data_IF_038285383520
#
_entry.id   IF_038285383520
#
_cell.length_a   1.000
_cell.length_b   1.000
_cell.length_c   1.000
_cell.angle_alpha   90.00
_cell.angle_beta   90.00
_cell.angle_gamma   90.00
#
_symmetry.space_group_name_H-M   'P 1'
#
loop_
_entity.id
_entity.type
_entity.pdbx_description
1 polymer ?
#
# COMPACT_ATOMS: atom_id res chain seq x y z
N UNK A 1 7.80 1.61 -3.20
CA UNK A 1 8.86 0.13 -3.33
C UNK A 1 9.90 0.49 -4.41
N UNK A 2 9.30 0.87 -5.17
CA UNK A 2 9.96 0.66 -6.44
C UNK A 2 10.59 1.87 -6.78
N UNK A 3 9.98 3.26 -6.25
CA UNK A 3 10.58 4.28 -6.43
C UNK A 3 11.51 4.87 -5.50
N UNK A 4 11.71 4.00 -4.10
CA UNK A 4 12.59 4.05 -2.78
C UNK A 4 13.75 3.45 -3.41
N UNK A 5 13.70 2.23 -3.79
CA UNK A 5 14.56 0.97 -4.66
C UNK A 5 15.38 2.07 -5.39
N UNK A 6 14.77 2.67 -6.37
CA UNK A 6 15.02 3.53 -7.85
C UNK A 6 15.63 5.00 -7.21
N UNK A 7 15.51 5.28 -5.83
CA UNK A 7 16.19 6.36 -5.01
C UNK A 7 17.92 5.94 -4.90
N UNK A 8 17.59 4.38 -3.95
CA UNK A 8 18.90 4.38 -3.52
C UNK A 8 20.08 3.50 -4.17
N UNK A 9 18.81 3.08 -5.46
CA UNK A 9 20.40 2.73 -6.97
C UNK A 9 20.82 3.47 -7.16
N UNK A 10 20.30 4.33 -7.59
CA UNK A 10 20.68 5.63 -8.34
C UNK A 10 21.61 6.12 -7.51
N UNK A 11 21.86 6.56 -6.36
CA UNK A 11 22.86 6.79 -5.58
C UNK A 11 23.95 5.94 -5.49
N UNK A 12 23.84 4.53 -5.74
CA UNK A 12 25.11 3.59 -6.09
C UNK A 12 25.68 3.77 -7.61
N UNK A 13 24.63 3.87 -8.45
CA UNK A 13 25.15 4.03 -9.92
C UNK A 13 25.33 5.41 -10.90
N UNK A 14 24.65 6.35 -10.33
CA UNK A 14 24.67 7.90 -10.48
C UNK A 14 25.18 8.82 -9.60
N UNK A 15 25.93 8.50 -9.25
CA UNK A 15 26.46 9.36 -8.02
C UNK A 15 26.15 10.94 -7.84
N UNK A 16 25.12 11.69 -7.74
CA UNK A 16 24.59 12.91 -8.32
C UNK A 16 25.44 13.44 -7.27
N UNK A 17 25.66 15.06 -8.09
CA UNK A 17 26.28 15.60 -7.16
C UNK A 17 25.68 16.15 -5.52
N UNK A 18 24.62 15.61 -5.33
CA UNK A 18 24.11 15.91 -3.87
C UNK A 18 23.40 14.37 -3.54
N UNK A 19 24.23 14.57 -2.46
CA UNK A 19 23.50 12.92 -1.26
C UNK A 19 22.31 12.78 -1.31
N UNK A 20 21.07 11.91 -0.85
CA UNK A 20 20.06 11.60 -0.53
C UNK A 20 19.93 12.02 0.91
N UNK A 21 19.27 13.25 1.50
CA UNK A 21 19.51 13.75 2.86
C UNK A 21 19.53 12.57 3.90
N UNK A 22 18.21 11.48 3.55
CA UNK A 22 17.22 10.85 4.41
C UNK A 22 17.99 9.69 4.11
N UNK A 23 19.23 9.26 3.59
CA UNK A 23 19.48 8.23 3.17
C UNK A 23 19.39 7.06 4.23
N UNK A 24 19.93 7.04 5.22
CA UNK A 24 19.90 6.24 6.06
C UNK A 24 18.38 5.64 6.71
N UNK A 25 17.70 6.46 7.42
CA UNK A 25 16.11 6.66 7.20
C UNK A 25 15.51 5.18 6.18
N UNK A 26 16.15 5.82 5.16
CA UNK A 26 15.42 5.57 3.81
C UNK A 26 15.94 3.55 3.30
N UNK A 27 17.13 3.45 3.65
CA UNK A 27 17.79 2.09 3.54
C UNK A 27 17.37 1.62 5.02
N UNK A 28 17.20 1.62 6.21
CA UNK A 28 16.84 1.20 7.16
C UNK A 28 14.98 0.87 7.41
N UNK A 29 14.59 1.38 6.72
CA UNK A 29 12.92 1.02 6.81
C UNK A 29 12.77 0.52 5.62
N UNK A 30 13.09 0.10 4.19
CA UNK A 30 13.72 -0.59 3.41
C UNK A 30 14.17 -1.87 3.77
N UNK A 31 15.22 -1.99 4.56
CA UNK A 31 15.92 -3.06 5.32
C UNK A 31 14.85 -4.02 5.74
N UNK A 32 14.10 -3.00 6.68
CA UNK A 32 13.02 -3.78 7.80
C UNK A 32 11.97 -4.21 7.01
N UNK A 33 11.47 -3.82 5.99
CA UNK A 33 10.33 -3.92 5.24
C UNK A 33 10.88 -5.27 4.07
N UNK A 34 12.04 -5.45 3.85
CA UNK A 34 12.79 -6.66 3.23
C UNK A 34 12.69 -7.86 3.77
N UNK A 35 13.69 -7.81 5.23
CA UNK A 35 14.05 -8.21 6.02
C UNK A 35 12.62 -9.19 6.85
N UNK A 36 11.30 -7.85 6.97
CA UNK A 36 10.29 -8.71 7.35
C UNK A 36 9.54 -10.08 6.74
N UNK A 37 9.77 -9.34 5.44
CA UNK A 37 8.53 -10.01 4.15
C UNK A 37 9.42 -11.20 3.92
N UNK A 38 10.53 -11.59 4.08
CA UNK A 38 11.72 -12.22 4.15
C UNK A 38 11.33 -13.67 4.78
N UNK A 39 11.53 -13.07 5.80
CA UNK A 39 10.97 -13.90 7.16
C UNK A 39 9.81 -14.22 7.05
N UNK A 40 8.59 -13.45 6.69
CA UNK A 40 7.60 -14.03 6.87
C UNK A 40 7.08 -15.01 5.69
N UNK A 41 7.94 -15.16 4.39
CA UNK A 41 7.95 -16.01 3.03
C UNK A 41 8.28 -17.25 3.87
N UNK A 42 9.38 -17.44 4.69
CA UNK A 42 9.98 -18.71 5.06
C UNK A 42 9.13 -20.12 5.87
N UNK A 43 7.93 -19.56 6.37
CA UNK A 43 7.22 -19.48 7.62
C UNK A 43 6.80 -20.52 6.88
N UNK A 44 6.36 -22.03 7.21
CA UNK A 44 6.18 -23.11 6.99
C UNK A 44 4.09 -23.15 7.28
N UNK A 45 4.09 -21.75 7.19
CA UNK A 45 2.65 -22.01 7.46
C UNK A 45 1.55 -21.05 6.95
N UNK A 46 0.27 -21.10 6.55
CA UNK A 46 -0.62 -20.61 5.69
C UNK A 46 -0.41 -18.79 5.86
N UNK A 47 0.04 -18.04 5.18
CA UNK A 47 0.17 -17.10 5.27
C UNK A 47 -1.21 -15.95 4.68
N UNK A 48 -1.53 -15.08 5.66
CA UNK A 48 -3.10 -14.26 5.66
C UNK A 48 -2.30 -12.88 5.36
N UNK A 49 -3.22 -12.24 4.79
CA UNK A 49 -2.96 -10.78 4.51
C UNK A 49 -2.93 -9.33 5.90
N UNK A 50 -3.45 -10.07 6.93
CA UNK A 50 -3.38 -9.16 8.12
C UNK A 50 -1.69 -9.37 8.41
N UNK A 51 -0.89 -10.60 7.81
CA UNK A 51 0.53 -10.44 8.18
C UNK A 51 1.51 -9.70 7.60
N UNK A 52 0.99 -8.89 6.28
CA UNK A 52 1.52 -7.48 5.45
C UNK A 52 1.18 -6.55 6.09
N UNK A 53 0.86 -6.07 7.63
CA UNK A 53 0.15 -5.05 7.63
C UNK A 53 1.63 -4.53 8.56
N UNK A 54 2.32 -5.24 9.55
CA UNK A 54 3.57 -4.23 10.14
C UNK A 54 4.40 -3.68 8.78
N UNK A 55 4.80 -4.37 7.68
CA UNK A 55 5.67 -3.96 6.46
C UNK A 55 4.82 -2.79 5.93
N UNK A 56 3.09 -3.23 5.56
CA UNK A 56 2.48 -2.06 5.51
C UNK A 56 3.09 -0.53 5.81
N UNK A 57 2.98 -0.60 7.19
CA UNK A 57 3.55 0.64 8.21
C UNK A 57 4.82 0.98 7.83
N UNK A 58 5.80 0.19 7.49
CA UNK A 58 7.39 0.61 7.12
C UNK A 58 7.09 1.08 6.04
N UNK A 59 5.77 0.72 4.95
CA UNK A 59 5.65 1.28 3.45
C UNK A 59 5.40 2.82 3.56
N UNK A 60 4.34 3.16 4.40
CA UNK A 60 4.18 5.00 4.71
C UNK A 60 5.14 5.36 4.84
N UNK A 61 6.29 4.93 6.19
CA UNK A 61 7.35 5.98 6.75
C UNK A 61 8.38 6.32 5.05
N UNK A 62 8.07 4.90 4.10
CA UNK A 62 9.32 4.99 3.27
C UNK A 62 8.61 5.98 2.35
N UNK A 63 7.40 5.64 2.14
CA UNK A 63 6.39 6.75 1.20
C UNK A 63 6.84 8.63 1.17
N UNK A 64 6.77 8.61 2.75
CA UNK A 64 7.01 10.07 3.21
C UNK A 64 8.43 10.60 2.86
N UNK A 65 9.30 9.58 3.25
CA UNK A 65 10.75 9.59 2.52
C UNK A 65 11.18 9.71 1.38
N UNK A 66 10.52 8.95 0.42
CA UNK A 66 10.29 9.54 -0.99
C UNK A 66 10.06 10.35 -1.16
N UNK A 67 8.62 11.35 -1.18
CA UNK A 67 8.34 12.75 -1.17
C UNK A 67 9.45 13.80 -0.67
N UNK A 68 9.75 13.52 0.28
CA UNK A 68 10.95 14.31 0.94
C UNK A 68 12.16 14.85 0.30
N UNK A 69 12.49 13.69 -0.58
CA UNK A 69 13.70 13.77 -1.48
C UNK A 69 13.47 14.12 -2.85
N UNK A 70 12.22 13.07 -2.87
CA UNK A 70 11.56 13.89 -4.40
C UNK A 70 11.62 15.39 -4.68
N UNK A 71 10.89 16.20 -3.48
CA UNK A 71 10.81 17.38 -3.81
C UNK A 71 12.41 18.15 -3.91
N UNK A 72 13.58 17.57 -3.23
CA UNK A 72 14.92 18.35 -3.17
C UNK A 72 15.60 18.30 -5.42
N UNK A 73 14.91 17.16 -6.01
CA UNK A 73 15.07 17.28 -7.74
C UNK A 73 13.80 18.21 -8.34
N UNK A 74 12.81 18.53 -7.34
CA UNK A 74 11.72 18.79 -8.19
C UNK A 74 11.44 20.20 -8.06
N UNK A 75 11.57 21.27 -8.71
CA UNK A 75 11.33 22.44 -8.58
C UNK A 75 9.85 23.32 -7.97
N UNK A 76 9.18 22.47 -8.16
CA UNK A 76 7.79 23.07 -8.07
C UNK A 76 7.41 22.55 -6.39
N UNK A 77 7.78 23.97 -5.75
CA UNK A 77 7.13 24.20 -4.56
C UNK A 77 5.99 24.50 -4.23
N UNK A 78 5.55 23.58 -3.53
CA UNK A 78 3.79 24.01 -2.99
C UNK A 78 3.69 24.97 -2.13
N UNK A 79 3.39 25.95 -2.72
CA UNK A 79 2.45 26.71 -1.63
C UNK A 79 2.06 26.11 -0.16
N UNK A 80 1.99 27.43 1.20
CA UNK A 80 2.21 26.64 1.89
C UNK A 80 0.05 25.94 2.33
N UNK A 81 -0.33 26.62 1.30
CA UNK A 81 -2.17 26.28 0.99
C UNK A 81 -2.01 25.17 0.14
N UNK A 82 -1.24 25.14 -0.73
CA UNK A 82 -1.08 24.13 -1.78
C UNK A 82 -0.89 22.95 -0.73
N UNK A 83 -0.18 22.97 0.86
CA UNK A 83 -0.26 22.01 0.97
C UNK A 83 -1.23 20.95 2.01
N UNK A 84 -2.09 22.23 2.77
CA UNK A 84 -3.30 21.89 3.40
C UNK A 84 -4.33 21.23 2.23
N UNK A 85 -4.43 22.02 1.30
CA UNK A 85 -5.27 21.45 0.59
C UNK A 85 -5.08 19.85 -0.14
N UNK A 86 -3.15 19.91 -0.21
CA UNK A 86 -3.53 18.17 -0.63
C UNK A 86 -3.49 17.60 0.27
N UNK A 87 -3.13 17.74 1.57
CA UNK A 87 -3.60 16.92 2.98
C UNK A 87 -5.07 16.66 3.07
N UNK A 88 -6.15 17.62 2.45
CA UNK A 88 -7.22 17.87 2.91
C UNK A 88 -7.63 16.82 1.94
N UNK A 89 -7.50 16.77 0.81
CA UNK A 89 -7.90 16.22 -0.17
C UNK A 89 -7.80 14.71 -0.36
N UNK A 90 -6.21 14.25 -0.07
CA UNK A 90 -5.94 13.13 0.74
C UNK A 90 -7.00 12.45 1.84
N UNK A 91 -6.63 13.13 2.64
CA UNK A 91 -7.81 12.64 3.58
C UNK A 91 -9.46 12.57 3.87
N UNK A 92 -9.49 13.49 2.73
CA UNK A 92 -10.93 13.38 1.80
C UNK A 92 -10.84 12.15 1.17
N UNK A 93 -10.31 11.65 0.41
CA UNK A 93 -10.08 10.10 -0.25
C UNK A 93 -10.49 8.81 0.74
N UNK A 94 -9.48 9.04 1.52
CA UNK A 94 -9.31 8.06 2.62
C UNK A 94 -10.15 8.11 3.11
N UNK A 95 -11.00 9.41 4.06
CA UNK A 95 -12.13 9.21 4.86
C UNK A 95 -13.68 8.51 3.95
N UNK A 96 -13.60 9.04 2.73
CA UNK A 96 -14.83 8.86 1.82
C UNK A 96 -14.54 7.19 1.72
N UNK A 97 -13.27 6.77 0.36
CA UNK A 97 -12.59 5.00 0.98
C UNK A 97 -13.30 4.03 2.04
N UNK A 98 -12.69 4.99 3.01
CA UNK A 98 -13.28 4.22 4.43
C UNK A 98 -14.67 4.08 4.79
N UNK A 99 -15.22 5.33 4.60
CA UNK A 99 -17.07 5.21 4.56
C UNK A 99 -17.78 3.57 3.46
N UNK A 100 -17.22 4.35 2.52
CA UNK A 100 -17.38 3.50 1.27
C UNK A 100 -17.67 1.68 1.71
N UNK A 101 -15.95 1.62 2.40
CA UNK A 101 -16.10 0.58 2.78
C UNK A 101 -16.56 -0.62 4.17
N UNK A 102 -17.24 1.03 5.21
CA UNK A 102 -17.08 0.71 6.63
C UNK A 102 -18.27 -0.39 6.53
N UNK A 103 -19.66 -0.96 5.90
CA UNK A 103 -20.45 -1.95 5.74
C UNK A 103 -19.52 -3.42 5.99
N UNK A 104 -18.90 -3.59 5.42
CA UNK A 104 -17.49 -4.75 5.34
C UNK A 104 -16.66 -4.98 6.73
N UNK A 105 -16.04 -4.03 7.03
CA UNK A 105 -15.44 -4.11 8.23
C UNK A 105 -16.58 -4.11 9.86
N UNK A 106 -17.61 -3.77 9.91
CA UNK A 106 -18.41 -3.62 10.91
C UNK A 106 -19.58 -4.53 10.83
N UNK A 107 -19.70 -5.42 9.38
CA UNK A 107 -20.51 -5.97 9.12
C UNK A 107 -22.08 -5.89 9.23
N UNK A 108 -21.67 -4.32 8.46
CA UNK A 108 -23.34 -3.96 8.47
C UNK A 108 -24.25 -4.49 7.58
N UNK A 109 -25.63 -5.19 7.57
CA UNK A 109 -26.15 -5.39 6.39
C UNK A 109 -26.53 -4.56 5.56
N UNK A 110 -26.03 -4.99 4.14
CA UNK A 110 -26.10 -4.89 2.72
C UNK A 110 -26.23 -6.09 1.59
N UNK A 111 -27.14 -4.82 0.45
CA UNK A 111 -27.84 -5.59 -0.60
C UNK A 111 -26.87 -6.34 -1.42
N UNK A 112 -27.05 -7.38 -1.91
CA UNK A 112 -26.24 -8.25 -2.61
C UNK A 112 -25.57 -7.56 -3.93
N UNK A 113 -26.58 -5.90 -4.53
CA UNK A 113 -26.29 -4.97 -5.92
C UNK A 113 -24.88 -4.49 -5.24
N UNK A 114 -25.24 -3.74 -3.74
CA UNK A 114 -24.23 -3.11 -2.63
C UNK A 114 -23.20 -3.65 -2.60
N UNK A 115 -23.22 -5.06 -2.44
CA UNK A 115 -21.99 -5.62 -2.16
C UNK A 115 -20.58 -6.04 -3.85
N UNK A 116 -20.99 -6.00 -4.75
CA UNK A 116 -20.59 -6.35 -6.02
C UNK A 116 -19.65 -5.27 -6.49
N UNK A 117 -20.65 -3.65 -6.15
CA UNK A 117 -19.87 -2.64 -6.11
C UNK A 117 -18.81 -2.45 -5.76
N UNK A 118 -18.45 -2.86 -4.62
CA UNK A 118 -17.24 -3.16 -3.43
C UNK A 118 -16.30 -3.92 -4.13
N UNK A 119 -16.48 -5.04 -4.77
CA UNK A 119 -16.01 -5.85 -5.68
C UNK A 119 -14.60 -4.83 -6.69
N UNK A 120 -13.95 -4.22 -6.98
CA UNK A 120 -13.19 -3.52 -7.94
C UNK A 120 -13.01 -4.34 -9.14
N UNK A 121 -11.91 -5.78 -8.12
CA UNK A 121 -11.36 -6.56 -8.92
C UNK A 121 -12.12 -7.97 -8.86
N UNK A 122 -11.54 -8.47 -9.77
CA UNK A 122 -12.43 -10.40 -9.74
C UNK A 122 -11.49 -10.70 -8.50
N UNK A 123 -10.24 -10.48 -8.54
CA UNK A 123 -9.10 -10.94 -7.83
C UNK A 123 -9.52 -11.01 -6.17
N UNK A 124 -10.07 -10.48 -5.95
CA UNK A 124 -10.67 -10.06 -4.46
C UNK A 124 -11.67 -10.68 -4.27
N UNK A 125 -11.37 -11.84 -4.63
CA UNK A 125 -12.89 -13.38 -4.12
C UNK A 125 -14.01 -12.81 -3.66
N UNK A 126 -14.47 -11.79 -3.55
CA UNK A 126 -15.67 -11.27 -2.54
C UNK A 126 -16.83 -11.83 -3.02
N UNK A 127 -17.16 -12.64 -2.35
CA UNK A 127 -18.39 -13.66 -2.59
C UNK A 127 -19.42 -13.87 -1.70
N UNK A 128 -20.75 -13.60 -2.17
CA UNK A 128 -21.57 -13.69 -1.52
C UNK A 128 -21.95 -15.00 -0.84
N UNK A 129 -22.02 -15.38 0.52
CA UNK A 129 -22.29 -16.69 1.29
C UNK A 129 -23.16 -17.37 0.90
N UNK A 130 -24.41 -17.34 -0.54
CA UNK A 130 -25.13 -18.16 -0.99
C UNK A 130 -24.70 -18.38 -2.46
N UNK A 131 -23.51 -17.16 -2.79
CA UNK A 131 -23.27 -17.58 -4.25
C UNK A 131 -22.46 -18.72 -4.30
N UNK A 132 -22.76 -18.95 -5.55
CA UNK A 132 -21.29 -20.31 -5.77
C UNK A 132 -19.48 -19.54 -6.01
N UNK A 133 -18.98 -19.90 -5.80
CA UNK A 133 -17.49 -19.52 -5.90
C UNK A 133 -16.66 -19.51 -7.17
N UNK A 134 -16.71 -18.16 -7.68
CA UNK A 134 -16.44 -19.05 -8.83
C UNK A 134 -14.84 -18.22 -8.86
N UNK A 135 -13.81 -18.84 -9.54
CA UNK A 135 -11.96 -18.34 -8.58
C UNK A 135 -11.54 -18.43 -10.67
N UNK A 136 -10.68 -17.77 -10.85
CA UNK A 136 -10.21 -17.85 -11.56
C UNK A 136 -8.66 -18.14 -11.76
N UNK A 137 -8.28 -18.12 -10.26
CA UNK A 137 -6.81 -18.45 -9.61
C UNK A 137 -6.82 -19.65 -9.00
N UNK A 138 -7.76 -20.75 -8.21
CA UNK A 138 -7.66 -21.34 -7.82
C UNK A 138 -9.15 -22.20 -7.98
N UNK A 139 -8.92 -23.32 -8.74
CA UNK A 139 -10.58 -24.44 -9.01
C UNK A 139 -10.17 -25.15 -7.32
N UNK A 140 -11.40 -25.02 -6.80
CA UNK A 140 -11.87 -25.83 -5.48
C UNK A 140 -11.89 -27.39 -6.05
N UNK A 141 -11.14 -28.28 -5.56
CA UNK A 141 -11.04 -29.67 -6.21
C UNK A 141 -12.41 -30.45 -5.72
N UNK A 142 -13.56 -30.84 -5.80
CA UNK A 142 -14.17 -31.36 -5.83
C UNK A 142 -14.15 -32.81 -4.67
N UNK A 143 -13.66 -33.02 -3.33
CA UNK A 143 -14.31 -34.00 -2.60
C UNK A 143 -15.43 -34.73 -2.24
#
# INVERSE_FOLDING_TARGET
MLLAIGLLASQVFFPFREPLKHRFLLTAFMTLYVCYMIAISQLDRVMYLYHYFPPLLFGFVILSLVFMELKRFWTWEFTAQGKKVGLLVVGLIVFVGFQFYRPLTYYQPITDEQFKRRAFFELWELTCVKCDKVSSLAIPCKD
#
